data_IF_372996011676
#
_entry.id   IF_372996011676
#
_cell.length_a   1.000
_cell.length_b   1.000
_cell.length_c   1.000
_cell.angle_alpha   90.00
_cell.angle_beta   90.00
_cell.angle_gamma   90.00
#
_symmetry.space_group_name_H-M   'P 1'
#
loop_
_entity.id
_entity.type
_entity.pdbx_description
1 polymer ?
#
# COMPACT_ATOMS: atom_id res chain seq x y z
N UNK A 1 -56.38 7.09 -13.37
CA UNK A 1 -56.01 6.19 -12.24
C UNK A 1 -54.51 6.23 -12.47
N UNK A 2 -53.84 6.64 -11.51
CA UNK A 2 -52.39 7.43 -11.04
C UNK A 2 -52.05 5.67 -10.30
N UNK A 3 -50.74 5.66 -11.13
CA UNK A 3 -50.28 4.32 -10.33
C UNK A 3 -48.69 4.61 -10.41
N UNK A 4 -48.13 4.34 -8.98
CA UNK A 4 -46.87 4.44 -8.82
C UNK A 4 -46.63 3.19 -8.64
N UNK A 5 -45.00 2.96 -9.40
CA UNK A 5 -44.55 1.37 -10.00
C UNK A 5 -42.77 1.58 -9.49
N UNK A 6 -42.44 1.06 -9.05
CA UNK A 6 -41.17 0.67 -8.64
C UNK A 6 -40.68 1.41 -6.74
N UNK A 7 -41.89 1.65 -6.03
CA UNK A 7 -41.55 2.22 -4.73
C UNK A 7 -41.49 1.28 -3.81
N UNK A 8 -41.79 0.11 -4.03
CA UNK A 8 -40.84 -1.49 -2.96
C UNK A 8 -39.21 -1.78 -3.39
N UNK A 9 -39.01 -1.22 -4.76
CA UNK A 9 -38.13 -1.48 -5.34
C UNK A 9 -36.88 -0.88 -4.16
N UNK A 10 -37.34 0.53 -4.68
CA UNK A 10 -36.97 2.07 -3.92
C UNK A 10 -36.48 1.41 -2.62
N UNK A 11 -37.68 0.88 -1.88
CA UNK A 11 -37.46 0.81 -0.13
C UNK A 11 -36.93 -0.56 0.00
N UNK A 12 -36.78 -1.52 -0.64
CA UNK A 12 -35.57 -2.88 -0.39
C UNK A 12 -34.28 -2.02 -0.58
N UNK A 13 -34.10 -1.29 -1.54
CA UNK A 13 -32.41 -0.54 -1.68
C UNK A 13 -32.03 0.26 -0.98
N UNK A 14 -32.93 0.93 -0.03
CA UNK A 14 -32.68 1.86 1.16
C UNK A 14 -32.63 1.06 2.23
N UNK A 15 -33.32 -0.39 2.51
CA UNK A 15 -32.95 -0.90 3.72
C UNK A 15 -31.43 -1.34 3.28
N UNK A 16 -31.65 -2.52 2.93
CA UNK A 16 -30.04 -2.84 2.26
C UNK A 16 -28.69 -1.58 2.24
N UNK A 17 -28.92 -0.53 2.19
CA UNK A 17 -28.32 0.55 2.28
C UNK A 17 -28.27 0.64 3.62
N UNK A 18 -28.85 0.56 4.70
CA UNK A 18 -29.32 0.83 5.72
C UNK A 18 -28.04 -0.09 6.36
N UNK A 19 -28.35 -1.38 5.93
CA UNK A 19 -27.52 -2.57 6.82
C UNK A 19 -26.20 -2.74 6.40
N UNK A 20 -25.78 -1.85 5.50
CA UNK A 20 -24.30 -1.99 5.15
C UNK A 20 -23.74 -1.28 6.07
N UNK A 21 -23.64 -0.71 6.94
CA UNK A 21 -23.01 -0.13 8.40
C UNK A 21 -22.31 -0.99 8.91
N UNK A 22 -22.77 -2.29 8.94
CA UNK A 22 -22.47 -3.67 9.68
C UNK A 22 -21.73 -4.73 8.66
N UNK A 23 -21.92 -4.07 7.28
CA UNK A 23 -21.19 -5.22 6.33
C UNK A 23 -20.15 -4.87 5.86
N UNK A 24 -19.23 -3.84 5.74
CA UNK A 24 -18.46 -3.29 4.82
C UNK A 24 -17.35 -3.71 5.47
N UNK A 25 -16.97 -5.24 6.40
CA UNK A 25 -15.65 -5.93 5.93
C UNK A 25 -15.12 -6.19 4.94
N UNK A 26 -15.94 -7.30 4.16
CA UNK A 26 -15.44 -8.11 2.72
C UNK A 26 -14.81 -6.49 1.85
N UNK A 27 -15.57 -5.57 1.57
CA UNK A 27 -14.74 -4.64 1.26
C UNK A 27 -13.82 -3.87 1.81
N UNK A 28 -13.69 -3.84 3.33
CA UNK A 28 -12.18 -3.96 3.79
C UNK A 28 -11.29 -4.25 3.92
N UNK A 29 -11.80 -5.49 3.93
CA UNK A 29 -10.39 -6.35 3.25
C UNK A 29 -10.01 -6.56 1.71
N UNK A 30 -11.06 -6.44 0.96
CA UNK A 30 -10.82 -6.01 -0.58
C UNK A 30 -9.87 -4.61 -0.70
N UNK A 31 -10.42 -3.50 -0.24
CA UNK A 31 -9.16 -2.27 -0.11
C UNK A 31 -7.90 -2.46 0.53
N UNK A 32 -7.62 -3.41 1.98
CA UNK A 32 -6.38 -3.48 2.35
C UNK A 32 -5.59 -4.21 0.86
N UNK A 33 -6.29 -5.54 0.72
CA UNK A 33 -5.60 -6.41 -0.22
C UNK A 33 -4.78 -5.37 -1.75
N UNK A 34 -5.46 -4.47 -2.27
CA UNK A 34 -5.32 -3.54 -2.78
C UNK A 34 -3.85 -2.54 -2.73
N UNK A 35 -3.94 -2.04 -1.52
CA UNK A 35 -3.19 -1.08 -1.26
C UNK A 35 -1.93 -2.33 -0.89
N UNK A 36 -2.33 -3.28 -0.31
CA UNK A 36 -0.56 -4.66 -0.07
C UNK A 36 -0.17 -4.83 -1.25
N UNK A 37 -0.91 -5.23 -2.41
CA UNK A 37 -0.17 -5.17 -3.51
C UNK A 37 0.38 -4.38 -4.27
N UNK A 38 -0.44 -3.15 -4.26
CA UNK A 38 0.55 -2.55 -4.64
C UNK A 38 1.86 -2.01 -3.47
N UNK A 39 2.18 -1.88 -3.00
CA UNK A 39 3.11 -2.01 -1.99
C UNK A 39 4.18 -3.30 -2.24
N UNK A 40 3.71 -4.52 -2.20
CA UNK A 40 4.44 -5.28 -3.03
C UNK A 40 4.94 -5.26 -4.66
N UNK A 41 3.87 -4.69 -5.20
CA UNK A 41 4.10 -4.33 -6.66
C UNK A 41 5.67 -3.37 -6.72
N UNK A 42 5.25 -2.61 -5.53
CA UNK A 42 6.80 -1.53 -5.76
C UNK A 42 8.31 -2.27 -5.41
N UNK A 43 8.24 -3.14 -4.52
CA UNK A 43 9.36 -4.27 -4.59
C UNK A 43 9.50 -4.97 -5.54
N UNK A 44 8.58 -5.74 -5.90
CA UNK A 44 8.93 -6.42 -7.27
C UNK A 44 9.47 -5.74 -8.40
N UNK A 45 9.29 -4.56 -8.92
CA UNK A 45 9.57 -3.76 -9.81
C UNK A 45 10.46 -2.62 -9.62
N UNK A 46 11.16 -2.34 -8.64
CA UNK A 46 11.97 -1.42 -7.77
C UNK A 46 11.15 -0.51 -8.48
N UNK A 47 10.27 0.24 -8.34
CA UNK A 47 9.50 1.77 -9.10
C UNK A 47 8.63 2.01 -7.96
N UNK A 48 8.19 3.17 -7.81
CA UNK A 48 7.16 4.07 -6.81
C UNK A 48 5.83 3.56 -7.43
N UNK A 49 4.97 3.66 -6.67
CA UNK A 49 3.40 3.55 -6.56
C UNK A 49 3.13 4.82 -7.84
N UNK A 50 3.69 6.02 -7.72
CA UNK A 50 3.76 7.18 -8.26
C UNK A 50 4.46 7.31 -10.12
N UNK A 51 5.30 6.15 -10.59
CA UNK A 51 5.69 5.53 -11.60
C UNK A 51 7.20 5.55 -11.70
N UNK A 52 7.83 6.16 -11.00
CA UNK A 52 9.22 6.26 -10.61
C UNK A 52 10.35 5.26 -10.46
N UNK A 53 11.16 5.04 -11.45
CA UNK A 53 12.06 3.68 -10.64
C UNK A 53 13.06 3.95 -9.73
N UNK A 54 13.26 3.45 -8.90
CA UNK A 54 14.13 3.54 -7.65
C UNK A 54 15.50 3.98 -7.92
N UNK A 55 15.98 4.69 -7.09
CA UNK A 55 17.44 4.96 -7.84
C UNK A 55 18.57 3.52 -7.53
N UNK A 56 19.44 3.11 -7.97
CA UNK A 56 19.90 2.05 -8.13
C UNK A 56 20.83 1.97 -7.03
N UNK A 57 21.23 0.84 -6.33
CA UNK A 57 22.12 0.38 -5.34
C UNK A 57 24.18 1.34 -6.12
N UNK A 58 24.70 1.62 -5.39
CA UNK A 58 25.99 1.85 -6.01
C UNK A 58 26.57 0.29 -5.96
N UNK A 59 27.59 0.57 -7.02
CA UNK A 59 28.77 -1.03 -7.44
C UNK A 59 28.91 -1.33 -6.10
N UNK A 60 29.65 -0.31 -4.99
CA UNK A 60 29.99 -1.42 -3.81
C UNK A 60 28.73 -1.68 -2.90
N UNK A 61 27.77 -1.40 -2.67
CA UNK A 61 27.02 -1.94 -2.07
C UNK A 61 26.44 -3.28 -3.14
N UNK A 62 26.60 -2.99 -4.00
CA UNK A 62 25.48 -4.14 -4.59
C UNK A 62 26.99 -5.21 -5.07
N UNK A 63 28.27 -5.16 -4.89
CA UNK A 63 29.28 -6.26 -4.51
C UNK A 63 29.38 -6.30 -3.47
N UNK A 64 28.98 -5.49 -1.95
CA UNK A 64 29.35 -6.39 -0.90
C UNK A 64 28.02 -7.62 -0.46
N UNK A 65 26.59 -6.98 -1.06
CA UNK A 65 25.26 -7.83 -1.20
C UNK A 65 25.97 -8.99 -1.45
N UNK A 66 26.64 -9.44 -3.43
CA UNK A 66 26.77 -10.88 -3.68
C UNK A 66 28.05 -11.30 -2.94
N UNK A 67 28.97 -10.42 -2.41
CA UNK A 67 30.10 -11.65 -1.63
C UNK A 67 29.31 -12.04 -0.16
N UNK A 68 28.19 -11.43 0.15
CA UNK A 68 27.64 -11.94 1.23
C UNK A 68 26.33 -13.36 0.90
N UNK A 69 26.19 -14.10 -0.40
CA UNK A 69 25.10 -14.57 -0.88
C UNK A 69 23.85 -13.70 -0.80
N UNK A 70 23.57 -12.27 -0.66
CA UNK A 70 22.35 -11.69 -0.47
C UNK A 70 21.80 -11.31 -1.76
N UNK A 71 20.94 -11.62 -2.19
CA UNK A 71 20.06 -10.59 -3.32
C UNK A 71 20.57 -9.58 -3.71
N UNK A 72 20.60 -9.21 -5.41
CA UNK A 72 21.08 -8.19 -5.66
C UNK A 72 19.91 -7.35 -6.12
N UNK A 73 18.57 -6.97 -5.14
CA UNK A 73 17.35 -6.47 -5.55
C UNK A 73 17.87 -4.91 -4.22
N UNK A 74 16.84 -4.20 -4.57
CA UNK A 74 16.33 -2.69 -4.55
C UNK A 74 16.19 -3.09 -3.05
N UNK A 75 15.90 -2.80 -2.04
CA UNK A 75 14.94 -2.83 -0.39
C UNK A 75 15.09 -4.38 0.15
N UNK A 76 15.96 -5.52 -0.58
CA UNK A 76 15.16 -6.47 -0.37
C UNK A 76 16.68 -7.33 -0.24
N UNK A 77 17.57 -7.60 0.94
CA UNK A 77 18.44 -7.87 1.74
C UNK A 77 18.42 -9.40 1.86
N UNK A 78 17.69 -9.68 3.11
CA UNK A 78 16.99 -10.57 4.05
C UNK A 78 15.35 -10.95 3.63
N UNK A 79 14.41 -9.68 3.44
CA UNK A 79 13.21 -9.37 3.16
C UNK A 79 11.78 -9.08 3.93
N UNK A 80 12.83 -8.16 5.34
CA UNK A 80 11.94 -7.98 6.19
C UNK A 80 11.04 -7.14 5.96
N UNK A 81 11.47 -5.67 4.86
CA UNK A 81 10.49 -5.08 5.10
C UNK A 81 9.84 -5.21 3.60
N UNK A 82 10.43 -6.20 2.81
CA UNK A 82 9.53 -6.23 1.20
C UNK A 82 8.54 -6.94 1.26
N UNK A 83 8.71 -8.18 1.98
CA UNK A 83 7.72 -9.82 2.49
C UNK A 83 7.14 -9.51 3.37
N UNK A 84 7.14 -8.78 4.46
CA UNK A 84 6.02 -8.95 5.68
C UNK A 84 5.64 -8.02 6.00
N UNK A 85 4.06 -8.02 5.00
CA UNK A 85 3.02 -6.77 5.10
C UNK A 85 1.83 -7.86 5.97
N UNK A 86 1.44 -7.15 6.25
CA UNK A 86 0.42 -7.36 8.00
C UNK A 86 -1.06 -7.02 6.93
N UNK A 87 -2.25 -7.23 6.80
CA UNK A 87 -3.16 -6.85 6.54
C UNK A 87 -3.97 -7.09 7.60
N UNK A 88 -4.79 -6.14 8.07
CA UNK A 88 -6.00 -6.23 9.21
C UNK A 88 -6.86 -5.13 8.83
N UNK A 89 -8.21 -6.05 9.13
CA UNK A 89 -9.68 -5.36 8.12
C UNK A 89 -10.65 -5.71 9.32
N UNK A 90 -11.80 -3.90 9.37
CA UNK A 90 -12.39 -4.50 9.84
C UNK A 90 -14.26 -4.36 9.24
N UNK A 91 -15.22 -3.81 9.70
CA UNK A 91 -16.54 -2.96 8.59
C UNK A 91 -15.89 -1.79 8.64
N UNK A 92 -15.05 -0.92 9.49
CA UNK A 92 -14.27 0.72 9.42
C UNK A 92 -13.63 0.71 8.72
N UNK A 93 -12.29 -0.24 8.77
CA UNK A 93 -10.82 0.21 8.12
C UNK A 93 -10.41 -0.99 7.16
N UNK A 94 -9.42 -0.82 7.09
CA UNK A 94 -8.25 -1.41 6.79
C UNK A 94 -6.73 -0.94 7.33
N UNK A 95 -6.03 -1.77 7.67
CA UNK A 95 -4.56 -1.63 7.99
C UNK A 95 -3.69 -2.24 8.04
N UNK A 96 -2.78 -1.98 6.83
CA UNK A 96 -1.59 -2.15 6.43
C UNK A 96 -0.29 -1.63 7.48
N UNK A 97 0.28 -3.03 7.92
CA UNK A 97 1.42 -2.63 8.43
C UNK A 97 2.60 -3.41 8.46
N UNK A 98 3.99 -2.65 8.73
CA UNK A 98 5.13 -4.06 8.93
C UNK A 98 5.93 -3.64 9.60
N UNK A 99 6.58 -4.34 10.73
CA UNK A 99 7.75 -4.05 11.70
C UNK A 99 9.05 -4.05 11.66
N UNK A 100 9.28 -3.82 10.40
CA UNK A 100 10.83 -4.19 9.58
C UNK A 100 10.97 -2.95 10.62
N UNK A 101 12.30 -2.94 11.50
CA UNK A 101 13.36 -2.32 12.27
C UNK A 101 14.57 -2.78 11.85
N UNK A 102 15.61 -1.33 12.08
CA UNK A 102 16.71 -1.54 11.95
C UNK A 102 17.79 -1.38 12.94
N UNK A 103 18.12 -2.06 14.43
CA UNK A 103 18.39 -1.21 15.52
C UNK A 103 17.74 0.22 15.78
N UNK A 104 16.48 -0.21 15.87
CA UNK A 104 15.55 1.31 16.75
C UNK A 104 15.54 2.52 15.24
N UNK A 105 16.56 2.65 14.42
CA UNK A 105 16.37 3.38 13.25
C UNK A 105 14.87 2.46 12.38
N UNK A 106 13.54 3.41 11.67
CA UNK A 106 12.78 3.92 11.12
C UNK A 106 13.16 3.61 9.86
N UNK A 107 13.73 2.35 9.46
CA UNK A 107 14.31 2.30 8.39
C UNK A 107 13.03 2.29 7.20
N UNK A 108 12.08 2.01 7.27
CA UNK A 108 10.70 1.86 6.18
C UNK A 108 10.87 3.50 6.18
N UNK A 109 10.48 4.30 7.03
CA UNK A 109 10.09 6.24 6.69
C UNK A 109 11.36 6.53 5.92
N UNK A 110 12.70 6.03 6.43
CA UNK A 110 14.15 6.45 5.59
C UNK A 110 14.19 5.98 4.40
N UNK A 111 13.34 4.96 3.85
CA UNK A 111 13.50 4.37 2.60
C UNK A 111 12.47 5.24 1.81
N UNK A 112 10.80 5.18 2.25
CA UNK A 112 10.03 5.38 1.86
C UNK A 112 10.11 7.48 1.69
N UNK A 113 10.50 8.08 2.56
CA UNK A 113 10.50 9.41 1.98
C UNK A 113 11.85 10.04 1.77
N UNK A 114 13.15 8.93 1.56
CA UNK A 114 14.63 9.65 1.82
C UNK A 114 15.28 9.87 3.26
N UNK A 115 16.38 10.37 3.44
CA UNK A 115 16.45 10.62 4.49
C UNK A 115 18.07 11.18 4.19
N UNK A 116 18.42 12.56 4.82
CA UNK A 116 19.53 13.02 5.25
C UNK A 116 20.32 12.92 6.16
N UNK A 117 21.51 12.96 6.31
CA UNK A 117 22.72 12.48 8.02
C UNK A 117 22.85 10.95 8.07
N UNK A 118 22.28 10.28 7.29
CA UNK A 118 22.45 8.61 7.63
C UNK A 118 23.96 7.93 7.70
N UNK A 119 23.90 7.35 8.49
CA UNK A 119 25.10 5.77 8.78
C UNK A 119 26.26 6.87 9.71
N UNK A 120 27.27 6.43 9.73
CA UNK A 120 28.28 6.35 10.57
C UNK A 120 29.22 8.17 9.98
N UNK A 121 28.80 9.42 10.88
CA UNK A 121 29.08 10.41 10.81
C UNK A 121 27.80 11.59 10.13
N UNK A 122 26.70 10.88 9.78
CA UNK A 122 25.62 11.74 9.87
C UNK A 122 26.19 12.26 8.15
N UNK A 123 26.95 11.62 7.53
CA UNK A 123 27.10 12.21 6.32
C UNK A 123 26.32 12.17 4.90
N UNK A 124 25.58 10.79 4.80
CA UNK A 124 25.27 9.94 4.05
C UNK A 124 23.59 10.44 3.42
N UNK A 125 23.22 10.59 2.51
CA UNK A 125 22.21 10.99 1.79
C UNK A 125 21.52 9.54 1.02
N UNK A 126 20.17 9.12 1.51
CA UNK A 126 19.51 8.22 1.53
C UNK A 126 18.15 8.59 0.25
N UNK A 127 18.49 7.84 -0.80
CA UNK A 127 17.17 8.17 -1.60
C UNK A 127 16.42 7.96 -1.33
N UNK A 128 15.01 8.68 -1.39
CA UNK A 128 13.62 8.20 -1.29
C UNK A 128 13.39 6.99 -2.27
N UNK A 129 12.96 6.04 -2.10
CA UNK A 129 12.21 5.00 -2.37
C UNK A 129 10.77 4.24 -1.60
N UNK A 130 10.14 4.99 -2.60
CA UNK A 130 8.53 5.18 -2.04
C UNK A 130 7.98 4.05 -2.52
N UNK A 131 7.43 3.27 -1.68
CA UNK A 131 6.50 1.76 -1.79
C UNK A 131 5.25 2.21 -1.25
N UNK A 132 4.88 2.82 -0.18
CA UNK A 132 3.51 3.06 -0.23
C UNK A 132 2.77 3.66 -0.76
N UNK A 133 1.49 3.58 -1.26
CA UNK A 133 0.69 4.24 -2.37
C UNK A 133 -0.21 5.32 -2.03
N UNK A 134 0.81 6.21 -1.30
CA UNK A 134 0.46 7.78 -0.59
C UNK A 134 1.72 8.74 -0.88
N UNK A 135 1.30 9.90 -1.20
CA UNK A 135 2.53 10.71 -1.12
C UNK A 135 2.26 11.60 0.11
N UNK A 136 3.17 12.72 0.57
CA UNK A 136 2.93 13.41 2.00
C UNK A 136 1.76 14.27 2.40
N UNK A 137 1.14 14.57 1.11
CA UNK A 137 -0.51 15.21 1.27
C UNK A 137 -1.74 14.14 1.69
N UNK A 138 -1.39 13.28 1.54
CA UNK A 138 -1.98 11.85 1.82
C UNK A 138 -2.71 11.44 0.36
N UNK A 139 -2.52 11.89 -0.67
CA UNK A 139 -3.23 11.55 -1.71
C UNK A 139 -2.20 10.45 -2.35
N UNK A 140 -3.40 9.11 -2.59
CA UNK A 140 -3.21 8.01 -3.22
C UNK A 140 -2.42 8.16 -5.04
N UNK A 141 -2.03 6.80 -5.29
CA UNK A 141 -1.14 7.00 -6.54
C UNK A 141 -2.46 6.59 -7.44
N UNK A 142 -2.76 7.32 -8.53
CA UNK A 142 -3.60 6.94 -9.65
C UNK A 142 -4.30 5.88 -9.98
N UNK A 143 -2.94 4.62 -10.13
CA UNK A 143 -3.58 3.45 -10.51
C UNK A 143 -4.27 2.64 -9.27
N UNK A 144 -4.05 3.08 -8.11
CA UNK A 144 -4.39 2.67 -6.67
C UNK A 144 -5.74 2.97 -6.26
N UNK A 145 -6.29 4.50 -6.65
CA UNK A 145 -7.08 5.49 -6.73
C UNK A 145 -8.26 4.25 -7.52
N UNK A 146 -7.97 4.50 -8.78
CA UNK A 146 -8.56 3.92 -9.86
C UNK A 146 -9.29 2.28 -9.05
N UNK A 147 -8.47 1.44 -8.85
CA UNK A 147 -8.92 0.20 -8.63
C UNK A 147 -9.58 0.02 -7.01
N UNK A 148 -9.36 1.09 -6.19
CA UNK A 148 -10.32 0.85 -5.29
C UNK A 148 -11.72 1.49 -5.24
N UNK A 149 -11.90 3.01 -6.57
CA UNK A 149 -13.01 3.41 -6.73
C UNK A 149 -13.65 2.48 -7.74
N UNK A 150 -13.37 1.30 -8.46
CA UNK A 150 -13.76 0.23 -9.09
C UNK A 150 -14.50 -1.06 -8.44
N UNK A 151 -13.64 -0.99 -7.02
CA UNK A 151 -14.11 -2.25 -6.20
C UNK A 151 -15.34 -1.60 -5.37
N UNK A 152 -15.27 -0.08 -4.68
CA UNK A 152 -16.22 0.26 -3.99
C UNK A 152 -17.58 0.19 -5.42
N UNK A 153 -17.42 0.89 -6.43
CA UNK A 153 -18.80 0.50 -7.06
C UNK A 153 -19.08 -1.04 -7.70
N UNK A 154 -18.27 -1.84 -7.47
CA UNK A 154 -19.15 -3.15 -7.65
C UNK A 154 -19.03 -3.52 -6.60
N UNK A 155 -18.94 -3.23 -5.31
CA UNK A 155 -19.77 -3.58 -3.83
C UNK A 155 -20.90 -3.53 -4.01
N UNK A 156 -20.97 -1.94 -3.95
CA UNK A 156 -22.25 -1.21 -4.10
C UNK A 156 -23.29 -1.91 -5.15
N UNK A 157 -23.04 -2.24 -6.41
CA UNK A 157 -23.62 -2.66 -7.63
C UNK A 157 -24.26 -4.33 -6.67
N UNK A 158 -23.37 -5.11 -6.04
CA UNK A 158 -23.94 -6.20 -5.75
C UNK A 158 -24.72 -6.28 -4.27
N UNK A 159 -25.19 -4.85 -4.08
CA UNK A 159 -26.53 -4.93 -3.10
C UNK A 159 -27.39 -4.71 -3.84
#
# INVERSE_FOLDING_TARGET
MIEVKGLEKLQTKLRNIRELEHRTAPLMDQLGEILKNSIEDSFENEKSPFGERWKPLAKSTLQNKLKKGKSERILRREGDLADNWVLKSDDDKAVISNNANNKGFAYGLAHQFGANGAGRGKRTKIPARAFLPVDKSGKLAKDVKREIKAEVISFIKSI
#
